data_IF_464812322877
#
_entry.id   IF_464812322877
#
_cell.length_a   1.000
_cell.length_b   1.000
_cell.length_c   1.000
_cell.angle_alpha   90.00
_cell.angle_beta   90.00
_cell.angle_gamma   90.00
#
_symmetry.space_group_name_H-M   'P 1'
#
loop_
_entity.id
_entity.type
_entity.pdbx_description
1 polymer ?
#
# COMPACT_ATOMS: atom_id res chain seq x y z
N UNK A 1 2.80 -8.04 16.51
CA UNK A 1 1.67 -8.08 15.36
C UNK A 1 2.32 -7.44 14.03
N UNK A 2 2.80 -7.87 13.27
CA UNK A 2 3.58 -7.06 12.12
C UNK A 2 3.72 -7.99 10.69
N UNK A 3 3.18 -7.47 9.86
CA UNK A 3 2.88 -7.81 8.32
C UNK A 3 4.18 -8.14 7.78
N UNK A 4 4.81 -8.61 6.95
CA UNK A 4 5.62 -8.05 5.96
C UNK A 4 5.33 -7.55 4.72
N UNK A 5 5.83 -7.03 4.46
CA UNK A 5 6.03 -6.31 3.12
C UNK A 5 7.32 -6.22 2.52
N UNK A 6 6.81 -6.53 1.25
CA UNK A 6 7.81 -6.84 0.14
C UNK A 6 7.56 -5.61 -1.11
N UNK A 7 8.06 -4.59 -1.69
CA UNK A 7 9.68 -4.13 -0.57
C UNK A 7 9.43 -3.63 0.60
N UNK A 8 10.18 -3.79 1.74
CA UNK A 8 10.25 -3.01 3.00
C UNK A 8 10.50 -1.46 2.71
N UNK A 9 11.60 -1.39 2.28
CA UNK A 9 12.11 -0.26 2.45
C UNK A 9 11.94 0.77 1.29
N UNK A 10 11.75 1.12 -0.17
CA UNK A 10 10.98 1.81 -0.95
C UNK A 10 10.38 1.11 -2.07
N UNK A 11 10.00 1.71 -2.52
CA UNK A 11 8.94 1.90 -4.05
C UNK A 11 9.81 2.54 -5.42
N UNK A 12 10.12 1.89 -6.22
CA UNK A 12 11.34 2.68 -7.15
C UNK A 12 10.53 2.61 -8.49
N UNK A 13 9.90 4.18 -8.30
CA UNK A 13 9.40 4.87 -9.66
C UNK A 13 10.35 5.02 -10.72
N UNK A 14 10.78 4.65 -11.68
CA UNK A 14 11.67 5.28 -12.67
C UNK A 14 10.97 6.11 -13.87
N UNK A 15 11.64 6.91 -14.22
CA UNK A 15 11.70 7.81 -15.05
C UNK A 15 11.25 7.34 -16.63
N UNK A 16 10.23 8.01 -17.57
CA UNK A 16 10.15 8.92 -16.90
C UNK A 16 8.69 9.53 -16.19
N UNK A 17 8.79 10.63 -15.52
CA UNK A 17 7.46 10.73 -14.60
C UNK A 17 6.72 11.17 -15.28
N UNK A 18 6.76 11.34 -16.26
CA UNK A 18 5.23 11.95 -17.18
C UNK A 18 4.62 10.82 -17.62
N UNK A 19 4.45 9.57 -17.38
CA UNK A 19 3.74 8.24 -17.74
C UNK A 19 3.24 7.86 -16.04
N UNK A 20 1.98 6.94 -16.78
CA UNK A 20 1.67 6.26 -15.11
C UNK A 20 2.73 5.18 -14.96
N UNK A 21 3.42 5.41 -13.75
CA UNK A 21 4.12 3.86 -13.14
C UNK A 21 3.66 3.48 -12.36
N UNK A 22 3.69 1.78 -12.74
CA UNK A 22 2.71 0.73 -11.73
C UNK A 22 4.14 0.26 -11.21
N UNK A 23 3.98 0.16 -9.35
CA UNK A 23 5.03 -0.87 -9.24
C UNK A 23 4.34 -1.45 -8.04
N UNK A 24 4.64 -2.77 -7.71
CA UNK A 24 3.96 -3.73 -7.00
C UNK A 24 3.97 -3.82 -5.22
N UNK A 25 3.80 -3.72 -4.50
CA UNK A 25 4.02 -3.94 -3.13
C UNK A 25 3.38 -5.07 -2.35
N UNK A 26 3.85 -6.13 -2.25
CA UNK A 26 3.02 -7.18 -1.21
C UNK A 26 3.29 -7.38 -0.40
N UNK A 27 2.30 -7.60 0.23
CA UNK A 27 1.72 -7.63 1.86
C UNK A 27 1.70 -8.97 2.01
N UNK A 28 2.46 -9.62 2.87
CA UNK A 28 2.05 -11.10 3.54
C UNK A 28 1.78 -10.87 4.99
N UNK A 29 0.68 -12.03 5.42
CA UNK A 29 0.06 -11.91 6.50
C UNK A 29 1.09 -13.65 7.57
N UNK A 30 2.39 -13.65 8.17
CA UNK A 30 2.78 -14.72 8.85
C UNK A 30 2.01 -15.30 9.93
N UNK A 31 0.96 -14.40 10.23
CA UNK A 31 0.28 -14.36 11.30
C UNK A 31 -0.97 -15.99 11.71
N UNK A 32 -1.59 -16.52 12.12
CA UNK A 32 -2.60 -17.11 12.44
C UNK A 32 -4.08 -17.01 12.25
N UNK A 33 -4.09 -15.68 12.72
CA UNK A 33 -5.43 -14.51 12.29
C UNK A 33 -5.25 -14.10 11.07
N UNK A 34 -6.80 -13.65 10.33
CA UNK A 34 -7.06 -12.97 9.38
C UNK A 34 -6.62 -11.62 9.65
N UNK A 35 -6.01 -10.66 9.03
CA UNK A 35 -5.91 -9.48 9.05
C UNK A 35 -6.90 -8.42 8.22
N UNK A 36 -6.88 -7.41 8.98
CA UNK A 36 -7.05 -6.27 7.80
C UNK A 36 -6.05 -5.30 7.62
N UNK A 37 -5.75 -4.74 6.20
CA UNK A 37 -5.02 -3.54 6.20
C UNK A 37 -5.87 -2.33 5.21
N UNK A 38 -4.72 -1.31 5.51
CA UNK A 38 -5.19 0.09 5.13
C UNK A 38 -3.74 0.80 4.85
N UNK A 39 -3.66 0.89 3.23
CA UNK A 39 -2.56 1.83 2.76
C UNK A 39 -3.07 3.45 2.62
N UNK A 40 -2.36 4.33 3.64
CA UNK A 40 -2.47 5.71 3.27
C UNK A 40 -1.10 6.37 2.59
N UNK A 41 -1.71 7.38 2.13
CA UNK A 41 -0.20 8.03 1.46
C UNK A 41 -0.27 9.65 1.85
N UNK A 42 0.72 10.23 1.49
CA UNK A 42 0.94 11.57 2.44
C UNK A 42 0.55 12.50 0.78
N UNK A 43 0.50 12.19 -0.46
CA UNK A 43 0.33 12.19 -1.54
C UNK A 43 -0.93 11.51 -2.30
N UNK A 44 -2.43 11.22 -1.60
CA UNK A 44 -3.45 10.72 -2.42
C UNK A 44 -3.55 11.64 -3.94
N UNK A 45 -3.79 12.23 -4.12
CA UNK A 45 -3.51 13.00 -5.69
C UNK A 45 -2.58 12.58 -6.72
N UNK A 46 -0.99 11.94 -6.29
CA UNK A 46 -0.37 11.63 -7.16
C UNK A 46 -0.11 10.13 -6.88
N UNK A 47 -0.43 9.56 -5.90
CA UNK A 47 -0.53 8.01 -6.13
C UNK A 47 -2.47 7.43 -5.88
N UNK A 48 -2.28 6.48 -6.90
CA UNK A 48 -3.53 5.68 -7.07
C UNK A 48 -3.21 4.49 -6.59
N UNK A 49 -3.45 3.62 -5.07
CA UNK A 49 -2.97 2.39 -4.73
C UNK A 49 -4.49 1.68 -4.69
N UNK A 50 -4.05 0.69 -5.44
CA UNK A 50 -5.32 -0.63 -5.49
C UNK A 50 -4.95 -1.73 -5.20
N UNK A 51 -5.49 -2.42 -3.92
CA UNK A 51 -6.34 -2.14 -3.76
C UNK A 51 -5.63 -1.22 -2.10
N UNK A 52 -6.56 -0.28 -1.69
CA UNK A 52 -6.34 0.53 -0.79
C UNK A 52 -6.30 0.09 0.54
N UNK A 53 -7.66 -1.42 0.92
CA UNK A 53 -7.71 -1.54 2.08
C UNK A 53 -8.24 -3.17 1.81
N UNK A 54 -8.05 -4.17 2.52
CA UNK A 54 -8.61 -5.35 2.27
C UNK A 54 -8.13 -6.51 3.62
N UNK A 55 -8.50 -7.63 3.30
CA UNK A 55 -8.53 -8.59 4.31
C UNK A 55 -7.10 -9.33 3.75
N UNK A 56 -6.60 -10.36 4.57
CA UNK A 56 -5.10 -11.00 4.14
C UNK A 56 -5.44 -12.15 5.46
N UNK A 57 -5.92 -13.34 4.71
CA UNK A 57 -5.96 -14.59 5.43
C UNK A 57 -4.17 -15.15 6.00
N UNK A 58 -4.40 -15.74 6.91
CA UNK A 58 -3.36 -16.04 7.81
C UNK A 58 -2.62 -16.97 6.56
N UNK A 59 -1.38 -16.74 6.47
CA UNK A 59 -0.59 -17.26 5.86
C UNK A 59 -0.28 -17.31 4.33
N UNK A 60 -1.35 -15.90 3.98
CA UNK A 60 -1.52 -15.74 2.60
C UNK A 60 -0.80 -14.33 1.99
N UNK A 61 -0.51 -13.74 1.11
CA UNK A 61 0.00 -12.61 0.65
C UNK A 61 -0.98 -12.07 -0.69
N UNK A 62 -0.86 -10.88 -0.10
CA UNK A 62 -1.79 -9.82 -1.25
C UNK A 62 -0.61 -8.59 -1.75
N UNK A 63 -1.23 -8.64 -3.20
CA UNK A 63 -0.26 -7.91 -3.92
C UNK A 63 -0.98 -6.27 -4.26
N UNK A 64 -0.73 -5.15 -3.63
CA UNK A 64 -1.09 -4.30 -3.39
C UNK A 64 -0.27 -2.95 -4.91
N UNK A 65 -1.10 -2.89 -6.10
CA UNK A 65 -0.49 -1.47 -7.35
C UNK A 65 -0.41 -0.39 -6.71
N UNK A 66 0.56 0.29 -6.88
CA UNK A 66 0.94 1.85 -6.25
C UNK A 66 1.20 2.02 -7.27
N UNK A 67 0.11 3.37 -8.12
CA UNK A 67 0.72 3.62 -9.25
C UNK A 67 0.62 5.24 -9.35
N UNK A 68 1.83 5.60 -9.95
CA UNK A 68 2.43 7.14 -9.59
C UNK A 68 1.27 7.61 -11.00
N UNK A 69 0.67 8.70 -10.88
CA UNK A 69 0.01 9.52 -11.77
C UNK A 69 0.74 10.25 -12.68
N UNK A 70 0.79 9.74 -14.18
CA UNK A 70 1.63 11.29 -14.80
C UNK A 70 1.67 12.53 -14.50
N UNK A 71 2.58 12.84 -13.91
CA UNK A 71 2.76 14.63 -13.92
C UNK A 71 2.83 15.14 -15.34
N UNK A 72 2.31 16.42 -14.90
CA UNK A 72 2.38 17.54 -16.15
C UNK A 72 3.43 17.61 -16.70
N UNK A 73 4.43 17.85 -15.48
CA UNK A 73 6.23 18.33 -16.10
C UNK A 73 7.20 17.16 -15.31
N UNK A 74 7.75 16.94 -15.74
CA UNK A 74 9.14 16.03 -14.96
C UNK A 74 9.78 17.09 -13.96
N UNK A 75 9.76 16.71 -12.78
CA UNK A 75 10.76 17.43 -11.82
C UNK A 75 11.73 17.20 -11.57
N UNK A 76 12.42 18.12 -11.49
CA UNK A 76 14.24 18.36 -11.44
C UNK A 76 14.71 16.99 -11.26
N UNK A 77 15.61 17.08 -11.79
CA UNK A 77 17.13 15.61 -10.87
C UNK A 77 16.98 15.93 -9.88
N UNK A 78 17.07 16.71 -9.05
CA UNK A 78 17.48 16.53 -7.65
C UNK A 78 15.53 17.16 -6.89
N UNK A 79 14.61 16.72 -7.50
CA UNK A 79 13.83 16.53 -6.97
C UNK A 79 13.56 14.70 -5.90
N UNK A 80 13.70 15.03 -4.69
CA UNK A 80 13.78 13.87 -4.02
C UNK A 80 12.29 13.65 -3.56
N UNK A 81 11.56 12.50 -4.27
CA UNK A 81 10.63 12.34 -3.23
C UNK A 81 10.28 11.72 -2.30
N UNK A 82 9.26 12.47 -1.50
CA UNK A 82 9.52 13.04 0.11
C UNK A 82 8.09 12.12 0.42
N UNK A 83 7.52 11.36 -0.70
CA UNK A 83 6.10 10.72 -0.47
C UNK A 83 6.16 10.13 0.31
N UNK A 84 5.62 9.36 1.32
CA UNK A 84 5.61 8.20 2.28
C UNK A 84 3.95 7.01 2.76
N UNK A 85 3.92 6.13 2.36
CA UNK A 85 3.43 5.31 2.37
C UNK A 85 3.07 4.65 3.73
N UNK A 86 1.86 4.60 4.46
CA UNK A 86 1.94 3.87 5.28
C UNK A 86 0.78 2.99 5.59
N UNK A 87 1.18 1.66 5.24
CA UNK A 87 0.68 0.50 5.81
C UNK A 87 -0.23 0.50 7.29
N UNK A 88 -1.15 0.57 7.26
CA UNK A 88 -1.61 -0.35 8.94
C UNK A 88 -2.51 -1.32 8.72
N UNK A 89 -2.34 -2.54 9.43
CA UNK A 89 -2.58 -3.40 9.74
C UNK A 89 -3.32 -3.85 11.04
N UNK A 90 -4.29 -4.25 11.15
CA UNK A 90 -5.12 -4.90 12.42
C UNK A 90 -5.25 -6.31 12.42
N UNK A 91 -4.99 -6.90 13.62
CA UNK A 91 -5.98 -8.37 13.63
C UNK A 91 -7.32 -8.63 13.33
N UNK A 92 -8.12 -9.54 12.88
CA UNK A 92 -8.94 -9.71 12.97
C UNK A 92 -9.80 -10.67 14.07
N UNK A 93 -10.15 -10.46 14.87
CA UNK A 93 -10.64 -11.40 15.74
C UNK A 93 -12.12 -11.74 15.96
N UNK A 94 -12.49 -12.53 16.30
CA UNK A 94 -13.74 -13.03 16.20
C UNK A 94 -15.07 -12.38 16.36
N UNK A 95 -14.80 -11.34 17.41
CA UNK A 95 -15.21 -10.15 17.45
C UNK A 95 -15.76 -9.06 16.58
N UNK A 96 -14.61 -8.85 16.13
CA UNK A 96 -14.63 -8.01 14.65
C UNK A 96 -14.95 -8.48 13.25
N UNK A 97 -15.32 -9.71 13.47
CA UNK A 97 -15.88 -10.44 11.73
C UNK A 97 -17.34 -9.50 11.30
N UNK A 98 -18.18 -9.11 12.80
CA UNK A 98 -19.07 -8.46 12.19
C UNK A 98 -19.30 -7.19 11.89
N UNK A 99 -18.25 -6.66 12.21
CA UNK A 99 -17.78 -4.96 11.87
C UNK A 99 -17.75 -4.68 10.36
N UNK A 100 -18.54 -3.79 9.91
CA UNK A 100 -18.62 -3.41 8.43
C UNK A 100 -16.80 -2.82 8.25
N UNK A 101 -16.02 -2.73 6.70
CA UNK A 101 -14.83 -2.25 6.52
C UNK A 101 -15.09 -0.65 6.69
N UNK A 102 -16.46 -0.10 7.20
CA UNK A 102 -15.79 1.55 7.50
C UNK A 102 -15.83 1.69 9.21
N UNK A 103 -16.12 0.72 9.99
CA UNK A 103 -15.94 1.16 11.28
C UNK A 103 -14.53 0.63 12.00
N UNK A 104 -13.57 0.59 10.65
CA UNK A 104 -11.87 0.02 11.24
C UNK A 104 -11.39 0.97 10.80
#
# INVERSE_FOLDING_TARGET
MSIELEPSAQLGFRRPLTEAIKESLIIRNPTQLPIAFKVKTTAPKQYCVRPNSGRVEPGQELEVQVQMQAMKEDPPIDFKCKDKFLVQSVAITAEREQLAPADL
#
